data_IF_708473719995
#
_entry.id   IF_708473719995
#
_cell.length_a   1.000
_cell.length_b   1.000
_cell.length_c   1.000
_cell.angle_alpha   90.00
_cell.angle_beta   90.00
_cell.angle_gamma   90.00
#
_symmetry.space_group_name_H-M   'P 1'
#
loop_
_entity.id
_entity.type
_entity.pdbx_description
1 polymer ?
#
# COMPACT_ATOMS: atom_id res chain seq x y z
N UNK A 1 -3.34 -30.01 -80.19
CA UNK A 1 -4.57 -30.34 -81.55
C UNK A 1 -5.96 -29.53 -80.65
N UNK A 2 -6.61 -29.31 -81.77
CA UNK A 2 -7.26 -28.11 -81.66
C UNK A 2 -8.73 -28.40 -81.49
N UNK A 3 -9.76 -27.73 -80.96
CA UNK A 3 -11.19 -27.23 -80.33
C UNK A 3 -11.87 -29.23 -80.35
N UNK A 4 -13.36 -28.37 -80.05
CA UNK A 4 -14.10 -27.10 -79.63
C UNK A 4 -15.27 -26.82 -78.64
N UNK A 5 -15.86 -25.40 -77.97
CA UNK A 5 -16.51 -25.09 -79.28
C UNK A 5 -16.92 -23.62 -78.19
N UNK A 6 -17.09 -22.91 -78.41
CA UNK A 6 -18.42 -21.93 -79.24
C UNK A 6 -19.78 -22.21 -78.79
N UNK A 7 -20.88 -21.38 -78.31
CA UNK A 7 -21.23 -19.93 -78.87
C UNK A 7 -21.92 -19.35 -77.45
N UNK A 8 -22.52 -17.89 -78.19
CA UNK A 8 -22.49 -16.44 -77.29
C UNK A 8 -23.40 -15.91 -76.77
N UNK A 9 -23.86 -14.50 -76.71
CA UNK A 9 -24.63 -13.22 -76.75
C UNK A 9 -25.36 -13.30 -75.33
N UNK A 10 -24.45 -11.73 -74.81
CA UNK A 10 -25.36 -10.27 -74.63
C UNK A 10 -26.63 -9.61 -74.38
N UNK A 11 -26.73 -9.14 -74.28
CA UNK A 11 -27.44 -7.96 -72.83
C UNK A 11 -28.84 -7.24 -73.20
N UNK A 12 -29.37 -6.91 -71.81
CA UNK A 12 -28.98 -5.50 -71.53
C UNK A 12 -29.30 -5.03 -69.75
N UNK A 13 -27.99 -3.65 -69.34
CA UNK A 13 -27.82 -3.28 -68.64
C UNK A 13 -29.13 -2.67 -67.85
N UNK A 14 -28.51 -2.38 -66.84
CA UNK A 14 -29.28 -0.92 -65.92
C UNK A 14 -28.66 -1.09 -65.02
N UNK A 15 -26.91 -0.09 -64.89
CA UNK A 15 -27.14 1.29 -64.38
C UNK A 15 -27.23 1.54 -63.09
N UNK A 16 -26.17 1.63 -61.85
CA UNK A 16 -25.30 2.65 -62.22
C UNK A 16 -23.83 2.85 -61.14
N UNK A 17 -23.12 2.88 -60.73
CA UNK A 17 -22.31 3.22 -60.01
C UNK A 17 -21.79 4.29 -58.97
N UNK A 18 -21.90 4.84 -58.00
CA UNK A 18 -21.51 6.05 -58.02
C UNK A 18 -20.95 6.35 -56.35
N UNK A 19 -19.56 6.24 -55.60
CA UNK A 19 -19.77 6.99 -54.42
C UNK A 19 -18.42 6.68 -54.09
N UNK A 20 -17.64 7.54 -54.58
CA UNK A 20 -16.23 7.48 -54.11
C UNK A 20 -15.39 7.53 -52.76
N UNK A 21 -14.35 7.38 -52.54
CA UNK A 21 -13.77 7.46 -51.18
C UNK A 21 -13.22 8.62 -50.94
N UNK A 22 -13.51 9.33 -49.77
CA UNK A 22 -12.45 9.29 -48.86
C UNK A 22 -12.26 9.47 -47.38
N UNK A 23 -10.61 9.09 -46.44
CA UNK A 23 -10.47 9.52 -45.46
C UNK A 23 -11.06 9.39 -43.83
N UNK A 24 -10.36 9.10 -43.31
CA UNK A 24 -10.09 9.68 -42.12
C UNK A 24 -11.14 9.60 -41.08
N UNK A 25 -12.15 9.09 -40.65
CA UNK A 25 -12.53 9.04 -39.07
C UNK A 25 -11.89 9.27 -38.02
N UNK A 26 -11.04 9.97 -37.70
CA UNK A 26 -10.79 10.44 -36.24
C UNK A 26 -11.56 10.87 -35.41
N UNK A 27 -11.64 10.85 -34.26
CA UNK A 27 -12.07 11.69 -33.29
C UNK A 27 -13.56 12.10 -33.21
N UNK A 28 -14.27 11.24 -32.48
CA UNK A 28 -15.07 12.23 -31.40
C UNK A 28 -15.38 11.67 -29.99
N UNK A 29 -14.75 10.65 -29.57
CA UNK A 29 -14.64 10.51 -27.45
C UNK A 29 -15.11 12.26 -26.89
N UNK A 30 -16.74 11.94 -26.53
CA UNK A 30 -16.75 12.74 -25.72
C UNK A 30 -16.51 12.64 -24.80
N UNK A 31 -15.26 12.86 -23.92
CA UNK A 31 -14.73 12.77 -23.14
C UNK A 31 -15.31 14.17 -21.71
N UNK A 32 -16.33 13.69 -21.46
CA UNK A 32 -17.33 13.97 -20.56
C UNK A 32 -16.39 14.16 -19.28
N UNK A 33 -15.55 14.97 -19.55
CA UNK A 33 -14.73 16.01 -18.08
C UNK A 33 -15.86 16.49 -17.28
N UNK A 34 -17.02 15.42 -16.87
CA UNK A 34 -17.34 16.34 -15.58
C UNK A 34 -16.24 15.74 -14.68
N UNK A 35 -15.52 16.24 -14.27
CA UNK A 35 -14.76 16.21 -12.80
C UNK A 35 -15.52 16.81 -12.15
N UNK A 36 -15.93 16.23 -11.12
CA UNK A 36 -16.63 16.80 -10.11
C UNK A 36 -15.50 16.89 -9.44
N UNK A 37 -15.33 18.41 -9.05
CA UNK A 37 -14.12 18.80 -8.05
C UNK A 37 -14.95 18.70 -6.61
N UNK A 38 -15.26 17.51 -5.92
CA UNK A 38 -15.07 17.50 -4.59
C UNK A 38 -13.62 17.87 -4.41
N UNK A 39 -13.61 19.13 -3.88
CA UNK A 39 -13.02 19.42 -2.73
C UNK A 39 -12.59 18.40 -1.19
N UNK A 40 -12.10 17.46 -1.51
CA UNK A 40 -11.55 17.02 -0.33
C UNK A 40 -11.00 17.97 0.64
N UNK A 41 -12.11 18.66 1.35
CA UNK A 41 -11.57 19.13 2.49
C UNK A 41 -10.69 18.40 3.55
N UNK A 42 -10.06 17.48 3.41
CA UNK A 42 -9.22 16.85 4.16
C UNK A 42 -7.76 17.22 3.95
N UNK A 43 -6.99 18.33 3.54
CA UNK A 43 -6.37 18.62 3.01
C UNK A 43 -5.60 19.35 4.18
N UNK A 44 -4.39 18.24 5.25
CA UNK A 44 -4.00 18.72 6.33
C UNK A 44 -3.04 20.45 6.25
N UNK A 45 -3.60 21.17 7.23
CA UNK A 45 -3.65 22.58 7.13
C UNK A 45 -2.40 22.82 7.45
N UNK A 46 -1.77 21.90 7.86
CA UNK A 46 0.22 21.85 8.46
C UNK A 46 0.16 21.65 10.02
N UNK A 47 -1.19 22.24 11.05
CA UNK A 47 -0.96 21.92 12.23
C UNK A 47 -0.89 21.05 12.28
N UNK A 48 -0.56 21.25 14.21
CA UNK A 48 -0.25 19.93 15.12
C UNK A 48 -1.31 19.22 15.71
N UNK A 49 -1.75 17.86 15.71
CA UNK A 49 -2.96 17.55 15.65
C UNK A 49 -2.23 16.38 17.08
N UNK A 50 -3.31 16.09 17.90
CA UNK A 50 -3.91 15.23 18.99
C UNK A 50 -4.49 14.13 18.82
N UNK A 51 -4.03 12.63 19.35
CA UNK A 51 -5.15 11.75 19.37
C UNK A 51 -6.08 11.77 20.59
N UNK A 52 -7.30 12.04 20.66
CA UNK A 52 -8.03 11.86 21.97
C UNK A 52 -7.90 10.19 22.09
N UNK A 53 -7.63 10.09 23.94
CA UNK A 53 -7.90 8.15 24.03
C UNK A 53 -9.03 8.83 25.15
N UNK A 54 -9.52 7.85 24.86
CA UNK A 54 -11.08 8.39 25.82
C UNK A 54 -10.61 7.76 27.17
N UNK A 55 -10.97 8.25 28.11
CA UNK A 55 -10.77 7.77 29.69
C UNK A 55 -11.35 6.74 30.16
N UNK A 56 -12.56 6.36 29.23
CA UNK A 56 -12.43 5.10 29.24
C UNK A 56 -12.65 3.62 28.42
N UNK A 57 -11.60 4.55 27.41
CA UNK A 57 -10.76 3.40 26.29
C UNK A 57 -10.36 1.80 27.01
N UNK A 58 -10.78 0.94 26.31
CA UNK A 58 -10.09 -0.55 27.10
C UNK A 58 -8.63 -0.61 26.68
N UNK A 59 -8.05 0.54 26.02
CA UNK A 59 -6.51 1.21 25.64
C UNK A 59 -6.08 1.08 26.89
N UNK A 60 -6.60 1.94 27.97
CA UNK A 60 -6.01 2.85 29.30
C UNK A 60 -6.56 2.33 30.61
N UNK A 61 -7.81 1.66 30.30
CA UNK A 61 -8.91 0.92 31.62
C UNK A 61 -8.20 -0.53 31.61
N UNK A 62 -7.97 -1.23 31.19
CA UNK A 62 -8.00 -2.79 30.87
C UNK A 62 -6.39 -3.40 31.03
N UNK A 63 -6.15 -4.52 31.35
CA UNK A 63 -4.94 -5.52 31.19
C UNK A 63 -5.29 -6.38 30.09
N UNK A 64 -4.34 -6.90 29.57
CA UNK A 64 -4.30 -7.57 28.55
C UNK A 64 -3.54 -8.68 28.71
N UNK A 65 -4.15 -10.26 28.83
CA UNK A 65 -3.34 -11.52 28.96
C UNK A 65 -1.89 -11.76 28.02
N UNK A 66 -2.24 -10.95 26.55
CA UNK A 66 -0.78 -11.12 25.99
C UNK A 66 -0.65 -9.69 24.99
N UNK A 67 0.66 -9.80 24.65
CA UNK A 67 1.01 -8.02 23.90
C UNK A 67 0.04 -7.87 22.93
N UNK A 68 -0.37 -9.17 21.95
CA UNK A 68 -0.69 -9.78 20.45
C UNK A 68 -2.47 -8.87 21.00
N UNK A 69 -3.15 -9.41 21.85
CA UNK A 69 -4.34 -8.41 21.94
C UNK A 69 -4.23 -7.35 22.13
N UNK A 70 -3.52 -6.94 23.22
CA UNK A 70 -3.04 -5.59 23.45
C UNK A 70 -2.80 -4.51 22.15
N UNK A 71 -2.02 -5.21 21.56
CA UNK A 71 -1.66 -4.70 19.74
C UNK A 71 -2.79 -4.88 18.94
N UNK A 72 -3.62 -5.29 18.93
CA UNK A 72 -4.88 -5.65 17.61
C UNK A 72 -5.74 -4.58 18.58
N UNK A 73 -6.18 -4.10 19.45
CA UNK A 73 -7.06 -3.44 19.79
C UNK A 73 -6.47 -1.67 19.73
N UNK A 74 -5.19 -2.15 19.98
CA UNK A 74 -4.39 -0.99 19.63
C UNK A 74 -4.07 -0.34 18.35
N UNK A 75 -4.34 -1.27 17.33
CA UNK A 75 -4.02 -1.29 15.62
C UNK A 75 -5.62 -0.80 15.30
N UNK A 76 -6.86 -1.34 16.29
CA UNK A 76 -7.65 -0.85 15.04
C UNK A 76 -8.39 0.19 15.99
N UNK A 77 -7.77 1.12 17.09
CA UNK A 77 -7.99 2.28 17.27
C UNK A 77 -6.66 3.21 16.15
N UNK A 78 -5.67 2.74 15.93
CA UNK A 78 -5.02 3.45 15.07
C UNK A 78 -5.47 3.74 13.65
N UNK A 79 -6.36 2.50 13.38
CA UNK A 79 -7.00 2.68 12.02
C UNK A 79 -8.18 3.60 12.36
N UNK A 80 -8.85 3.91 13.00
CA UNK A 80 -10.21 4.71 12.88
C UNK A 80 -9.53 6.12 12.79
N UNK A 81 -8.26 6.22 13.77
CA UNK A 81 -7.46 7.28 14.04
C UNK A 81 -6.97 8.10 12.69
N UNK A 82 -6.70 7.26 11.49
CA UNK A 82 -5.99 7.22 10.52
C UNK A 82 -4.32 7.71 10.42
N UNK A 83 -3.69 6.72 11.61
CA UNK A 83 -2.62 6.87 12.36
C UNK A 83 -1.92 5.65 12.16
N UNK A 84 -0.94 5.01 11.67
CA UNK A 84 0.24 4.15 11.99
C UNK A 84 1.19 4.48 13.16
N UNK A 85 1.68 2.71 13.49
CA UNK A 85 2.16 2.54 14.86
C UNK A 85 3.76 1.28 14.25
N UNK A 86 4.88 1.44 15.36
CA UNK A 86 5.58 0.78 14.72
C UNK A 86 6.65 0.69 16.08
N UNK A 87 7.11 -0.69 16.57
CA UNK A 87 7.80 -0.76 17.68
C UNK A 87 9.75 -0.29 17.06
N UNK A 88 9.78 0.42 18.32
CA UNK A 88 10.77 0.92 17.99
C UNK A 88 11.99 0.65 18.97
N UNK A 89 11.70 0.27 20.11
CA UNK A 89 12.09 -0.12 21.62
C UNK A 89 11.53 -1.35 21.52
N UNK A 90 11.97 -2.93 22.42
CA UNK A 90 11.81 -3.64 23.00
C UNK A 90 12.81 -3.94 24.59
N UNK A 91 12.08 -4.16 25.54
CA UNK A 91 13.19 -4.05 26.95
C UNK A 91 12.26 -5.69 27.48
N UNK A 92 13.49 -6.75 27.19
CA UNK A 92 13.34 -7.81 28.08
C UNK A 92 13.55 -7.43 29.93
N UNK A 93 13.10 -8.59 30.58
CA UNK A 93 13.39 -8.67 31.86
C UNK A 93 14.71 -8.74 32.41
N UNK A 94 15.09 -8.76 33.71
CA UNK A 94 16.54 -9.06 33.92
C UNK A 94 17.39 -10.14 33.97
N UNK A 95 16.29 -11.30 33.43
CA UNK A 95 16.85 -12.76 33.16
C UNK A 95 16.91 -12.56 31.65
N UNK A 96 16.70 -11.76 31.03
CA UNK A 96 16.20 -12.06 29.58
C UNK A 96 15.36 -13.34 28.63
N UNK A 97 15.09 -13.43 29.51
CA UNK A 97 13.80 -14.51 29.18
C UNK A 97 12.77 -14.56 28.45
N UNK A 98 11.77 -13.21 28.84
CA UNK A 98 11.01 -12.93 28.14
C UNK A 98 10.34 -10.31 28.28
N UNK A 99 10.50 -10.47 26.80
CA UNK A 99 10.04 -9.13 26.81
C UNK A 99 9.06 -8.81 27.43
N UNK A 100 9.23 -7.57 28.22
CA UNK A 100 8.21 -6.60 29.01
C UNK A 100 7.84 -5.44 28.63
N UNK A 101 8.35 -4.70 28.30
CA UNK A 101 8.39 -3.62 27.89
C UNK A 101 8.13 -3.29 25.77
N UNK A 102 7.47 -2.61 25.87
CA UNK A 102 7.63 -2.16 23.85
C UNK A 102 7.59 -0.52 24.00
N UNK A 103 8.27 0.07 23.38
CA UNK A 103 8.27 1.27 22.80
C UNK A 103 7.64 1.51 22.02
N UNK A 104 6.23 1.79 21.32
CA UNK A 104 5.83 2.59 20.13
C UNK A 104 5.63 3.77 19.47
N UNK A 105 6.25 3.87 18.67
CA UNK A 105 6.01 5.19 18.21
C UNK A 105 5.06 5.37 16.66
N UNK A 106 5.09 6.20 15.94
CA UNK A 106 4.51 6.92 15.15
C UNK A 106 5.48 6.33 13.77
N UNK A 107 4.48 5.50 12.91
CA UNK A 107 5.28 5.05 11.77
C UNK A 107 5.89 6.62 10.90
N UNK A 108 5.79 7.64 10.88
CA UNK A 108 6.13 8.61 9.89
C UNK A 108 7.05 9.46 11.08
N UNK A 109 7.57 8.81 12.18
CA UNK A 109 8.13 9.61 13.57
C UNK A 109 10.00 8.86 12.86
N UNK A 110 11.32 9.74 12.49
CA UNK A 110 12.46 9.97 12.25
C UNK A 110 13.13 8.98 13.46
N UNK A 111 12.29 7.81 14.46
CA UNK A 111 12.56 6.92 15.06
C UNK A 111 12.65 5.57 13.85
N UNK A 112 11.29 5.80 13.17
CA UNK A 112 11.42 4.49 12.14
C UNK A 112 12.01 4.37 11.20
N UNK A 113 13.12 4.16 11.08
CA UNK A 113 14.01 4.13 9.49
C UNK A 113 13.43 2.28 9.02
N UNK A 114 13.04 2.19 8.59
CA UNK A 114 12.62 1.18 7.53
C UNK A 114 13.72 0.68 7.38
N UNK A 115 14.24 -0.74 7.87
CA UNK A 115 15.37 -1.49 7.44
C UNK A 115 15.89 -0.80 6.15
N UNK A 116 17.67 -1.06 6.25
CA UNK A 116 17.83 -0.44 4.83
C UNK A 116 18.08 -1.42 3.75
N UNK A 117 17.16 -0.86 2.71
CA UNK A 117 16.71 -2.12 1.64
C UNK A 117 18.33 -2.22 1.31
N UNK A 118 18.80 -3.64 0.98
CA UNK A 118 19.94 -4.04 0.44
C UNK A 118 20.55 -4.04 -0.86
N UNK A 119 19.30 -4.00 -1.60
CA UNK A 119 19.69 -3.51 -2.90
C UNK A 119 19.76 -2.04 -2.86
N UNK A 120 20.40 -1.68 -3.98
CA UNK A 120 21.00 -0.31 -3.99
C UNK A 120 20.33 0.96 -4.60
N UNK A 121 19.43 0.74 -4.22
CA UNK A 121 17.67 1.53 -4.91
C UNK A 121 18.51 2.64 -5.06
N UNK A 122 18.52 3.84 -6.33
CA UNK A 122 18.78 5.31 -6.04
C UNK A 122 18.39 6.23 -5.08
N UNK A 123 18.81 6.84 -4.55
CA UNK A 123 18.06 7.30 -3.71
C UNK A 123 16.85 8.15 -4.30
N UNK A 124 16.07 8.30 -4.15
CA UNK A 124 14.64 9.02 -4.58
C UNK A 124 14.58 9.84 -3.30
N UNK A 125 14.56 11.13 -3.90
CA UNK A 125 13.75 11.73 -2.87
C UNK A 125 12.66 12.05 -1.82
N UNK A 126 12.24 11.06 -2.18
CA UNK A 126 10.38 11.36 -2.06
C UNK A 126 9.80 10.78 -1.26
N UNK A 127 10.16 10.32 -0.26
CA UNK A 127 9.75 10.00 1.29
C UNK A 127 10.13 11.20 2.40
N UNK A 128 9.24 11.64 2.16
CA UNK A 128 9.09 13.44 3.12
C UNK A 128 8.57 12.01 4.43
N UNK A 129 9.90 12.05 5.34
CA UNK A 129 9.75 11.49 6.70
C UNK A 129 9.34 12.75 7.18
N UNK A 130 8.51 12.45 7.83
CA UNK A 130 7.42 13.94 9.13
C UNK A 130 8.91 13.59 10.01
N UNK A 131 8.98 15.48 10.07
CA UNK A 131 10.32 15.83 10.56
C UNK A 131 10.30 15.86 12.16
N UNK A 132 9.93 14.75 13.10
CA UNK A 132 10.03 14.80 14.47
C UNK A 132 8.36 14.19 15.00
N UNK A 133 7.98 13.54 14.35
CA UNK A 133 6.50 13.19 15.33
C UNK A 133 6.77 12.82 16.48
N UNK A 134 6.27 13.57 17.55
CA UNK A 134 6.63 13.16 19.09
C UNK A 134 5.71 12.19 19.87
N UNK A 135 4.58 11.66 18.83
CA UNK A 135 3.83 10.55 19.01
C UNK A 135 3.91 9.42 19.84
N UNK A 136 4.08 8.79 21.12
CA UNK A 136 4.62 7.89 21.25
C UNK A 136 3.84 6.87 23.00
N UNK A 137 3.54 6.26 22.73
CA UNK A 137 2.59 5.03 23.81
C UNK A 137 4.04 3.61 24.42
N UNK A 138 3.65 3.56 25.33
CA UNK A 138 4.67 2.30 25.80
C UNK A 138 3.95 1.41 26.39
N UNK A 139 4.05 0.06 25.61
CA UNK A 139 3.04 -1.37 26.67
C UNK A 139 3.95 -1.80 27.36
N UNK A 140 3.42 -2.03 28.41
CA UNK A 140 4.50 -2.94 29.53
C UNK A 140 3.62 -4.03 30.39
N UNK A 141 4.48 -5.11 30.53
CA UNK A 141 4.29 -5.94 31.62
C UNK A 141 4.96 -5.76 32.63
N UNK A 142 4.14 -5.80 33.84
CA UNK A 142 4.52 -5.48 34.91
C UNK A 142 4.68 -6.41 36.42
N UNK A 143 5.68 -6.95 36.94
CA UNK A 143 5.43 -7.95 38.15
C UNK A 143 4.25 -7.39 38.99
N UNK A 144 3.51 -5.76 39.22
CA UNK A 144 2.61 -5.25 39.86
C UNK A 144 1.44 -5.71 39.34
N UNK A 145 1.41 -6.20 37.84
CA UNK A 145 0.23 -6.00 37.28
C UNK A 145 0.03 -7.77 37.13
N UNK A 146 0.51 -8.57 37.94
CA UNK A 146 0.73 -10.03 37.28
C UNK A 146 1.12 -10.53 35.86
N UNK A 147 2.04 -9.47 35.57
CA UNK A 147 2.96 -9.86 33.96
C UNK A 147 1.02 -9.88 33.30
N UNK A 148 0.38 -9.53 33.21
CA UNK A 148 -0.69 -8.40 32.27
C UNK A 148 -0.41 -7.31 31.45
N UNK A 149 -0.53 -7.21 30.26
CA UNK A 149 -0.09 -5.96 29.55
C UNK A 149 -0.78 -4.67 29.53
N UNK A 150 -0.35 -3.68 29.50
CA UNK A 150 -1.38 -2.77 29.87
C UNK A 150 -0.19 -1.52 29.20
N UNK A 151 -0.55 -0.54 28.23
CA UNK A 151 -0.82 0.49 27.87
C UNK A 151 -0.59 2.19 28.39
N UNK A 152 0.46 2.77 28.35
CA UNK A 152 0.11 4.52 28.33
C UNK A 152 0.48 5.11 27.25
N UNK A 153 0.15 6.49 27.54
CA UNK A 153 0.62 7.90 26.61
C UNK A 153 2.04 8.35 27.26
N UNK A 154 2.58 8.22 26.35
CA UNK A 154 4.17 9.27 26.47
C UNK A 154 3.23 10.55 26.11
N UNK A 155 2.94 10.54 24.66
CA UNK A 155 2.71 11.45 23.70
C UNK A 155 1.45 11.35 22.99
N UNK A 156 0.12 11.93 23.05
CA UNK A 156 -0.62 11.82 22.37
C UNK A 156 -0.63 12.73 20.58
N UNK A 157 0.64 14.00 20.83
CA UNK A 157 0.57 14.68 19.65
C UNK A 157 1.51 14.55 18.72
N UNK A 158 0.85 14.72 17.26
CA UNK A 158 1.58 14.57 15.96
C UNK A 158 2.05 16.10 15.43
N UNK A 159 3.25 15.88 14.69
CA UNK A 159 4.03 17.12 14.26
C UNK A 159 4.41 16.63 12.85
N UNK A 160 4.28 17.48 11.69
CA UNK A 160 4.99 17.86 10.82
C UNK A 160 4.70 16.84 10.11
N UNK A 161 3.11 16.17 9.94
CA UNK A 161 2.47 15.28 9.17
C UNK A 161 1.03 15.53 9.70
N UNK A 162 0.31 14.98 8.43
CA UNK A 162 -1.27 14.77 8.90
C UNK A 162 -1.29 13.67 9.38
N UNK A 163 -2.91 13.54 9.63
CA UNK A 163 -3.33 11.91 9.02
C UNK A 163 -3.35 11.50 7.94
N UNK A 164 -3.52 9.99 7.63
CA UNK A 164 -2.85 9.41 6.44
C UNK A 164 -4.50 9.35 5.77
N UNK A 165 -4.35 9.85 4.78
CA UNK A 165 -5.99 9.32 3.92
C UNK A 165 -5.93 7.82 3.54
N UNK A 166 -5.10 6.68 3.76
CA UNK A 166 -5.22 5.20 3.42
C UNK A 166 -4.51 4.75 4.19
N UNK A 167 -4.87 3.44 4.60
CA UNK A 167 -4.34 2.38 5.22
C UNK A 167 -3.08 2.23 4.51
N UNK A 168 -2.89 2.25 3.03
CA UNK A 168 -1.88 1.63 2.11
C UNK A 168 -0.81 2.49 2.57
N UNK A 169 -0.80 3.99 3.14
CA UNK A 169 0.65 4.80 3.71
C UNK A 169 1.63 3.94 4.94
N UNK A 170 1.11 3.50 5.44
CA UNK A 170 1.55 2.96 6.60
C UNK A 170 1.89 1.38 6.94
N UNK A 171 3.70 1.05 6.62
CA UNK A 171 4.33 0.42 6.51
C UNK A 171 3.44 -0.71 7.09
N UNK A 172 2.88 -1.26 8.01
CA UNK A 172 2.62 -2.16 9.16
C UNK A 172 0.98 -2.61 7.47
N UNK A 173 0.63 -2.00 6.93
CA UNK A 173 -1.16 -2.52 6.42
C UNK A 173 -0.16 -2.77 4.88
N UNK A 174 0.80 -2.16 4.40
CA UNK A 174 1.92 -2.94 2.84
C UNK A 174 2.47 -4.43 3.09
N UNK A 175 2.10 -5.22 4.33
CA UNK A 175 3.05 -6.59 4.39
C UNK A 175 2.00 -7.49 3.60
N UNK A 176 2.37 -7.67 2.54
CA UNK A 176 1.85 -8.86 1.73
C UNK A 176 1.72 -9.91 2.99
N UNK A 177 0.37 -11.04 2.50
CA UNK A 177 0.37 -12.21 3.25
C UNK A 177 0.96 -13.18 2.76
N UNK A 178 1.41 -14.09 3.68
CA UNK A 178 2.09 -15.32 3.09
C UNK A 178 1.88 -15.69 1.94
N UNK A 179 0.41 -15.98 1.28
CA UNK A 179 0.14 -16.78 -0.14
C UNK A 179 0.37 -15.45 -1.07
N UNK A 180 0.11 -13.81 -0.72
CA UNK A 180 0.39 -13.19 -1.71
C UNK A 180 2.29 -13.47 -1.73
N UNK A 181 2.99 -13.28 -0.74
CA UNK A 181 4.25 -13.20 -0.83
C UNK A 181 5.18 -14.40 -1.86
N UNK A 182 4.10 -15.60 -1.51
CA UNK A 182 4.72 -16.95 -2.12
C UNK A 182 4.46 -17.04 -4.03
N UNK A 183 3.28 -15.82 -4.11
CA UNK A 183 2.66 -15.78 -5.75
C UNK A 183 3.45 -14.43 -6.14
N UNK A 184 4.47 -13.60 -5.26
CA UNK A 184 5.49 -12.84 -5.99
C UNK A 184 6.36 -13.38 -6.19
N UNK A 185 7.31 -14.34 -4.97
CA UNK A 185 8.38 -15.19 -5.26
C UNK A 185 8.43 -15.87 -6.92
N UNK A 186 6.93 -16.70 -7.04
CA UNK A 186 6.66 -17.70 -8.17
C UNK A 186 6.59 -17.37 -9.43
N UNK A 187 6.12 -15.59 -9.22
CA UNK A 187 6.45 -14.42 -10.60
C UNK A 187 7.43 -14.39 -10.58
N UNK A 188 8.47 -13.87 -10.07
CA UNK A 188 9.72 -13.59 -9.57
C UNK A 188 10.78 -14.75 -10.05
N UNK A 189 10.55 -15.64 -9.97
CA UNK A 189 11.24 -16.85 -10.40
C UNK A 189 10.83 -17.58 -12.14
N UNK A 190 9.89 -16.70 -12.53
CA UNK A 190 8.99 -17.72 -13.33
C UNK A 190 9.74 -16.57 -14.78
N UNK A 191 10.80 -16.98 -15.67
CA UNK A 191 11.77 -16.30 -17.01
C UNK A 191 10.65 -16.21 -17.98
N UNK A 192 9.05 -16.18 -18.07
CA UNK A 192 8.38 -16.17 -19.10
C UNK A 192 7.80 -14.55 -18.81
N UNK A 193 7.97 -14.06 -17.53
CA UNK A 193 6.74 -13.18 -17.15
C UNK A 193 8.07 -11.89 -17.05
N UNK A 194 8.10 -10.64 -17.41
CA UNK A 194 8.61 -9.73 -17.62
C UNK A 194 8.08 -9.00 -16.48
N UNK A 195 9.31 -8.47 -15.73
CA UNK A 195 9.20 -7.84 -14.38
C UNK A 195 7.86 -7.07 -14.28
N UNK A 196 8.11 -5.80 -15.42
CA UNK A 196 7.00 -5.16 -15.12
C UNK A 196 5.29 -5.68 -15.24
N UNK A 197 5.52 -6.83 -15.71
CA UNK A 197 3.80 -7.02 -15.75
C UNK A 197 3.24 -8.02 -14.26
N UNK A 198 4.73 -8.21 -13.22
CA UNK A 198 4.36 -8.63 -12.01
C UNK A 198 3.28 -7.92 -10.78
N UNK A 199 3.18 -6.64 -11.01
CA UNK A 199 2.33 -5.59 -10.39
C UNK A 199 1.25 -6.13 -10.83
N UNK A 200 0.82 -6.24 -12.00
CA UNK A 200 -0.50 -6.58 -12.62
C UNK A 200 -0.86 -8.00 -12.70
N UNK A 201 -0.95 -8.59 -12.45
CA UNK A 201 -0.49 -10.01 -12.24
C UNK A 201 -1.31 -9.94 -10.34
N UNK A 202 -0.30 -9.54 -9.88
CA UNK A 202 -0.52 -9.15 -8.41
C UNK A 202 -1.93 -8.72 -7.90
N UNK A 203 -2.57 -7.73 -8.84
CA UNK A 203 -3.59 -6.91 -8.70
C UNK A 203 -4.69 -7.64 -8.98
N UNK A 204 -4.69 -8.11 -10.55
CA UNK A 204 -5.91 -9.18 -11.38
C UNK A 204 -6.26 -10.43 -10.11
N UNK A 205 -5.14 -10.76 -9.10
CA UNK A 205 -5.66 -11.81 -8.25
C UNK A 205 -6.27 -11.42 -7.09
N UNK A 206 -5.57 -10.12 -6.74
CA UNK A 206 -5.82 -9.16 -5.53
C UNK A 206 -6.51 -7.70 -6.05
N UNK A 207 -7.70 -7.13 -6.37
CA UNK A 207 -7.78 -5.75 -6.49
C UNK A 207 -7.52 -4.78 -5.64
N UNK A 208 -7.63 -5.34 -4.21
CA UNK A 208 -7.51 -4.65 -3.10
C UNK A 208 -6.18 -4.79 -2.28
N UNK A 209 -4.83 -5.23 -2.94
CA UNK A 209 -3.99 -5.04 -2.42
C UNK A 209 -3.22 -3.72 -2.12
N UNK A 210 -2.89 -3.76 -0.36
CA UNK A 210 -1.98 -2.18 -0.20
C UNK A 210 -0.94 -2.25 -1.32
N UNK A 211 -0.51 -2.34 -1.96
CA UNK A 211 0.92 -2.49 -2.36
C UNK A 211 1.15 -1.16 -3.69
N UNK A 212 2.05 -0.23 -3.20
CA UNK A 212 1.94 1.00 -3.83
C UNK A 212 2.61 0.23 -5.55
N UNK A 213 2.66 1.32 -6.42
CA UNK A 213 3.09 0.72 -7.93
C UNK A 213 4.47 0.54 -7.85
N UNK A 214 5.65 0.99 -6.65
CA UNK A 214 6.64 1.32 -7.04
C UNK A 214 8.01 -0.16 -7.40
N UNK A 215 7.53 -1.35 -8.37
CA UNK A 215 8.96 -1.98 -8.54
C UNK A 215 9.32 -1.12 -10.05
N UNK A 216 10.76 -0.44 -9.49
CA UNK A 216 11.42 0.11 -9.78
C UNK A 216 12.38 -0.88 -10.87
N UNK A 217 12.39 -0.92 -11.77
CA UNK A 217 13.00 -1.81 -12.92
C UNK A 217 14.88 -1.66 -12.46
N UNK A 218 16.09 -2.94 -12.60
CA UNK A 218 17.28 -3.09 -12.16
C UNK A 218 17.37 -4.00 -12.83
N UNK A 219 18.41 -4.56 -13.79
CA UNK A 219 18.96 -5.59 -14.66
C UNK A 219 19.50 -6.24 -13.67
N UNK A 220 19.46 -7.96 -14.24
CA UNK A 220 20.18 -9.18 -13.48
C UNK A 220 20.16 -9.61 -12.48
N UNK A 221 19.09 -10.91 -12.34
CA UNK A 221 19.09 -11.90 -11.81
C UNK A 221 20.31 -12.13 -10.60
N UNK A 222 19.05 -12.08 -9.32
CA UNK A 222 19.53 -12.94 -8.00
C UNK A 222 18.24 -12.45 -6.61
N UNK A 223 17.17 -12.69 -7.22
CA UNK A 223 16.12 -12.61 -5.55
C UNK A 223 16.66 -13.59 -4.65
N UNK A 224 17.83 -13.63 -4.26
CA UNK A 224 17.78 -13.81 -2.70
C UNK A 224 17.75 -12.76 -2.01
N UNK A 225 16.66 -12.98 -0.63
CA UNK A 225 17.36 -12.58 0.70
C UNK A 225 16.22 -12.61 1.45
N UNK A 226 16.34 -13.26 2.49
CA UNK A 226 16.02 -13.15 4.38
C UNK A 226 14.70 -12.23 4.66
#
# INVERSE_FOLDING_TARGET
>A
MTSPALIPALPPTLSEPGGELPVDSADEFSESDDCDDFHDNDDWDGQPWEVEFPSDSPLLTTSYESFDRLLDVLKAFCIQNRMGIVTIRSQKDKAKKRTIKYELACDKSRYFNPKACVAKIRNTNTAKIAANCPFKVIVQSLQANNYEWSMRIVSSLHRDHGPSHSLSEHYHWRKLTAEQMKLLEDLCLDSTIASRSVHKQLCHKWPKIPVGSTFSQGPTKRCTLT
#
